data_IF_856510609959
#
_entry.id   IF_856510609959
#
_cell.length_a   1.000
_cell.length_b   1.000
_cell.length_c   1.000
_cell.angle_alpha   90.00
_cell.angle_beta   90.00
_cell.angle_gamma   90.00
#
_symmetry.space_group_name_H-M   'P 1'
#
loop_
_entity.id
_entity.type
_entity.pdbx_description
1 polymer ?
#
# COMPACT_ATOMS: atom_id res chain seq x y z
N UNK A 1 22.46 8.43 5.92
CA UNK A 1 21.22 8.76 5.79
C UNK A 1 20.29 10.12 6.44
N UNK A 2 19.79 10.80 5.71
CA UNK A 2 19.73 11.75 6.72
C UNK A 2 18.26 11.85 6.69
N UNK A 3 17.91 12.32 7.61
CA UNK A 3 16.26 12.05 7.54
C UNK A 3 15.20 13.10 8.01
N UNK A 4 14.42 13.54 7.29
CA UNK A 4 13.64 15.08 7.77
C UNK A 4 12.99 14.68 8.15
N UNK A 5 12.17 15.11 9.08
CA UNK A 5 11.01 15.50 9.94
C UNK A 5 9.85 15.92 9.12
N UNK A 6 8.46 15.36 8.78
CA UNK A 6 7.33 16.52 8.55
C UNK A 6 6.28 15.97 9.38
N UNK A 7 5.59 17.35 9.58
CA UNK A 7 3.97 17.46 10.71
C UNK A 7 2.91 16.44 9.64
N UNK A 8 3.38 15.76 8.58
CA UNK A 8 2.18 15.55 7.50
C UNK A 8 2.59 15.22 6.37
N UNK A 9 1.60 14.29 5.29
CA UNK A 9 2.21 13.52 4.10
C UNK A 9 2.59 14.63 3.39
N UNK A 10 2.65 14.13 1.89
CA UNK A 10 3.44 14.95 0.83
C UNK A 10 1.98 15.71 0.33
N UNK A 11 1.60 16.88 0.13
CA UNK A 11 0.53 17.39 -0.47
C UNK A 11 0.74 17.25 -2.05
N UNK A 12 1.15 17.59 -2.82
CA UNK A 12 1.46 17.40 -4.42
C UNK A 12 1.55 16.19 -4.62
N UNK A 13 1.19 16.07 -5.98
CA UNK A 13 1.28 15.03 -7.11
C UNK A 13 2.99 14.57 -7.07
N UNK A 14 3.30 13.40 -6.59
CA UNK A 14 4.82 13.21 -7.07
C UNK A 14 4.86 12.78 -8.54
N UNK A 15 5.51 13.58 -9.70
CA UNK A 15 5.97 12.79 -10.94
C UNK A 15 7.04 12.05 -11.13
N UNK A 16 7.40 11.28 -11.99
CA UNK A 16 8.37 10.16 -12.50
C UNK A 16 8.66 10.52 -13.95
N UNK A 17 9.26 11.14 -14.40
CA UNK A 17 9.43 11.34 -15.72
C UNK A 17 10.35 9.77 -16.34
N UNK A 18 10.14 9.41 -17.53
CA UNK A 18 10.20 8.38 -17.80
C UNK A 18 11.62 8.03 -17.56
N UNK A 19 12.09 6.86 -17.07
CA UNK A 19 13.32 6.18 -16.40
C UNK A 19 13.68 5.63 -17.97
N UNK A 20 14.39 6.16 -18.62
CA UNK A 20 15.63 5.57 -18.91
C UNK A 20 16.88 5.22 -18.10
N UNK A 21 16.32 3.51 -17.83
CA UNK A 21 17.18 3.22 -17.24
C UNK A 21 18.68 3.31 -16.46
N UNK A 22 18.04 3.96 -15.16
CA UNK A 22 19.27 3.86 -14.03
C UNK A 22 19.05 5.11 -12.81
N UNK A 23 17.70 4.96 -11.85
CA UNK A 23 17.77 5.45 -10.74
C UNK A 23 19.32 5.74 -10.47
N UNK A 24 19.82 6.99 -11.15
CA UNK A 24 21.18 7.66 -10.76
C UNK A 24 21.01 8.44 -9.01
N UNK A 25 20.33 7.56 -8.36
CA UNK A 25 20.27 7.71 -6.61
C UNK A 25 22.13 7.53 -6.36
N UNK A 26 22.93 9.11 -6.29
CA UNK A 26 24.09 9.02 -5.82
C UNK A 26 23.28 9.14 -4.41
N UNK A 27 24.35 8.44 -3.39
CA UNK A 27 24.31 8.83 -1.85
C UNK A 27 24.09 9.77 -1.43
N UNK A 28 24.26 11.06 -2.03
CA UNK A 28 23.99 12.29 -1.47
C UNK A 28 22.49 12.60 -1.85
N UNK A 29 21.82 12.02 -2.84
CA UNK A 29 20.41 12.44 -3.11
C UNK A 29 19.46 11.33 -1.72
N UNK A 30 19.73 10.79 -0.77
CA UNK A 30 19.00 9.54 0.12
C UNK A 30 18.53 10.69 1.36
N UNK A 31 17.80 11.60 1.24
CA UNK A 31 16.73 12.18 2.29
C UNK A 31 15.87 11.47 2.66
N UNK A 32 15.45 10.62 3.41
CA UNK A 32 14.13 10.33 4.01
C UNK A 32 13.27 11.24 4.27
N UNK A 33 12.31 11.24 4.13
CA UNK A 33 10.92 12.11 4.52
C UNK A 33 10.01 11.19 5.09
N UNK A 34 9.83 11.41 6.70
CA UNK A 34 9.49 10.69 7.57
C UNK A 34 8.29 11.50 8.46
N UNK A 35 6.98 11.23 8.05
CA UNK A 35 5.90 11.50 9.67
C UNK A 35 6.01 10.75 10.76
N UNK A 36 6.10 11.47 11.89
CA UNK A 36 6.57 10.07 13.14
C UNK A 36 4.85 10.55 13.85
N UNK A 37 4.53 9.44 13.96
CA UNK A 37 3.42 9.10 14.86
C UNK A 37 3.72 7.83 16.07
N UNK A 38 3.25 8.40 17.10
CA UNK A 38 3.35 7.66 18.24
C UNK A 38 2.25 6.49 18.75
N UNK A 39 2.67 5.21 19.67
CA UNK A 39 1.71 3.99 19.96
C UNK A 39 2.01 3.80 20.79
N UNK A 40 0.98 3.54 21.75
CA UNK A 40 1.42 2.79 22.73
C UNK A 40 0.74 1.53 22.66
N UNK A 41 1.72 0.61 22.94
CA UNK A 41 1.53 -0.46 22.63
C UNK A 41 1.75 -1.88 23.57
N UNK A 42 0.85 -2.30 23.87
CA UNK A 42 0.90 -3.70 25.34
C UNK A 42 1.55 -5.02 24.33
N UNK A 43 2.38 -5.10 24.58
CA UNK A 43 2.94 -6.58 24.34
C UNK A 43 2.53 -7.84 25.44
N UNK A 44 2.37 -8.98 24.55
CA UNK A 44 2.62 -10.28 25.32
C UNK A 44 3.15 -11.61 24.99
N UNK A 45 3.34 -11.74 25.81
CA UNK A 45 4.50 -13.41 25.43
C UNK A 45 3.20 -14.11 25.44
N UNK A 46 3.72 -15.55 24.89
CA UNK A 46 2.89 -16.67 24.79
C UNK A 46 3.61 -16.87 25.49
N UNK A 47 4.09 -18.23 26.17
CA UNK A 47 4.70 -19.36 26.63
C UNK A 47 4.25 -20.80 26.48
N UNK A 48 3.50 -20.73 26.35
CA UNK A 48 2.36 -21.96 25.65
C UNK A 48 2.67 -22.47 24.23
N UNK A 49 3.81 -22.20 24.36
CA UNK A 49 3.51 -22.87 22.39
C UNK A 49 3.25 -24.16 22.30
N UNK A 50 2.33 -24.72 22.60
CA UNK A 50 1.02 -25.90 21.87
C UNK A 50 0.22 -25.05 21.15
N UNK A 51 0.44 -25.72 20.06
CA UNK A 51 -0.50 -25.96 18.75
C UNK A 51 -1.62 -26.50 19.29
N UNK A 52 -2.67 -25.67 18.91
CA UNK A 52 -4.06 -26.58 18.01
C UNK A 52 -4.52 -26.10 17.29
N UNK A 53 -5.09 -26.96 16.69
CA UNK A 53 -5.50 -26.63 14.61
C UNK A 53 -6.83 -25.70 14.92
N UNK A 54 -6.33 -24.67 14.53
CA UNK A 54 -7.25 -23.28 14.77
C UNK A 54 -7.38 -22.87 12.88
N UNK A 55 -8.29 -22.16 12.81
CA UNK A 55 -8.02 -21.09 11.85
C UNK A 55 -7.33 -20.67 11.27
N UNK A 56 -6.65 -19.93 12.56
CA UNK A 56 -5.49 -18.49 12.00
C UNK A 56 -4.22 -19.92 11.40
N UNK A 57 -4.15 -20.80 12.38
CA UNK A 57 -3.17 -21.88 11.76
C UNK A 57 -3.20 -22.24 10.65
N UNK A 58 -4.40 -22.39 9.94
CA UNK A 58 -4.56 -23.18 8.67
C UNK A 58 -4.35 -21.57 7.35
N UNK A 59 -4.84 -20.44 8.19
CA UNK A 59 -4.50 -19.21 7.25
C UNK A 59 -2.88 -18.87 7.21
N UNK A 60 -2.19 -18.77 8.26
CA UNK A 60 -0.82 -18.82 8.43
C UNK A 60 -0.33 -20.23 7.62
N UNK A 61 -0.56 -21.43 7.63
CA UNK A 61 0.03 -22.36 6.53
C UNK A 61 -0.15 -21.83 5.57
N UNK A 62 -1.47 -21.52 5.01
CA UNK A 62 -1.61 -21.46 3.33
C UNK A 62 -0.83 -20.36 2.90
N UNK A 63 -0.43 -18.79 4.17
CA UNK A 63 0.08 -17.77 3.67
C UNK A 63 1.39 -18.38 2.68
N UNK A 64 2.22 -19.04 3.43
CA UNK A 64 3.95 -19.90 3.65
C UNK A 64 3.27 -20.48 2.30
N UNK A 65 2.21 -21.44 1.84
CA UNK A 65 2.56 -22.16 0.66
C UNK A 65 2.00 -21.26 -1.02
N UNK A 66 1.32 -20.34 -0.74
CA UNK A 66 0.53 -19.31 -1.74
C UNK A 66 1.82 -17.92 -1.88
N UNK A 67 2.22 -17.73 -1.29
CA UNK A 67 3.27 -16.80 -1.52
C UNK A 67 3.57 -16.62 -2.58
N UNK A 68 3.90 -15.04 -2.92
CA UNK A 68 4.21 -14.81 -4.63
C UNK A 68 5.06 -13.79 -4.38
N UNK A 69 6.25 -13.68 -5.13
CA UNK A 69 7.34 -12.65 -5.40
C UNK A 69 7.14 -11.31 -6.61
N UNK A 70 6.58 -10.57 -6.22
CA UNK A 70 6.61 -9.12 -6.95
C UNK A 70 7.49 -9.08 -8.12
N UNK A 71 8.62 -9.02 -7.72
CA UNK A 71 9.62 -9.01 -8.49
C UNK A 71 9.94 -10.19 -9.40
N UNK A 72 10.04 -11.52 -9.53
CA UNK A 72 9.98 -12.37 -10.27
C UNK A 72 8.09 -12.89 -10.82
N UNK A 73 7.22 -12.67 -10.36
CA UNK A 73 6.01 -13.39 -10.59
C UNK A 73 5.21 -12.91 -11.42
N UNK A 74 5.04 -11.44 -11.72
CA UNK A 74 4.78 -10.46 -12.21
C UNK A 74 5.66 -10.26 -13.66
N UNK A 75 4.94 -9.67 -14.76
CA UNK A 75 5.45 -9.23 -16.07
C UNK A 75 5.81 -7.67 -16.29
N UNK A 76 6.82 -7.33 -15.64
CA UNK A 76 7.31 -6.16 -15.36
C UNK A 76 7.71 -5.57 -16.67
N UNK A 77 7.57 -6.42 -18.01
CA UNK A 77 8.66 -5.99 -19.74
C UNK A 77 7.21 -5.69 -20.19
N UNK A 78 6.00 -5.60 -19.67
CA UNK A 78 4.96 -4.89 -19.92
C UNK A 78 4.03 -3.57 -20.24
N UNK A 79 4.15 -2.77 -20.69
CA UNK A 79 3.73 -1.43 -20.58
C UNK A 79 2.68 -0.96 -21.48
N UNK A 80 1.74 -0.63 -20.78
CA UNK A 80 0.48 -0.41 -21.31
C UNK A 80 0.33 1.06 -22.55
N UNK A 81 -0.13 1.32 -23.41
CA UNK A 81 0.18 1.95 -24.49
C UNK A 81 -0.29 3.33 -24.12
N UNK A 82 0.02 4.34 -24.27
CA UNK A 82 -0.44 5.65 -23.63
C UNK A 82 -1.63 6.13 -24.17
N UNK A 83 -1.58 5.28 -25.68
CA UNK A 83 -2.91 6.18 -26.49
C UNK A 83 -4.12 5.01 -25.82
N UNK A 84 -3.98 4.15 -25.41
CA UNK A 84 -5.32 3.30 -24.49
C UNK A 84 -5.83 3.69 -23.39
N UNK A 85 -6.96 3.21 -22.80
CA UNK A 85 -7.04 2.93 -21.42
C UNK A 85 -6.79 2.27 -20.63
N UNK A 86 -6.52 2.67 -19.47
CA UNK A 86 -5.84 1.30 -18.59
C UNK A 86 -6.55 0.40 -18.27
N UNK A 87 -8.33 0.65 -17.91
CA UNK A 87 -9.28 0.23 -17.37
C UNK A 87 -10.59 -0.02 -18.46
N UNK A 88 -11.17 -1.43 -18.76
CA UNK A 88 -12.13 -1.39 -19.79
C UNK A 88 -13.33 -1.59 -18.64
N UNK A 89 -13.98 -0.43 -18.32
CA UNK A 89 -15.24 -1.12 -17.35
C UNK A 89 -16.46 -1.79 -18.13
N UNK A 90 -17.14 -2.92 -17.52
CA UNK A 90 -18.47 -3.25 -18.59
C UNK A 90 -19.24 -2.48 -18.37
N UNK A 91 -19.53 -1.58 -17.35
CA UNK A 91 -20.67 -0.06 -17.40
C UNK A 91 -19.57 0.91 -16.97
N UNK A 92 -20.68 1.85 -17.33
CA UNK A 92 -19.96 3.53 -17.49
C UNK A 92 -19.86 4.10 -16.01
N UNK A 93 -19.09 4.10 -15.70
CA UNK A 93 -18.43 4.88 -14.39
C UNK A 93 -18.89 6.05 -13.88
N UNK A 94 -19.65 6.14 -12.56
CA UNK A 94 -20.11 7.23 -12.85
C UNK A 94 -19.91 8.93 -13.08
N UNK A 95 -18.49 8.95 -13.06
CA UNK A 95 -17.81 10.22 -13.49
C UNK A 95 -18.17 10.22 -14.95
N UNK A 96 -18.03 9.18 -15.80
CA UNK A 96 -18.44 8.98 -17.13
C UNK A 96 -19.88 9.77 -17.71
N UNK A 97 -20.90 9.91 -17.19
CA UNK A 97 -22.29 10.31 -17.15
C UNK A 97 -21.83 12.09 -16.77
N UNK A 98 -20.97 13.09 -16.37
CA UNK A 98 -20.99 14.05 -16.06
C UNK A 98 -21.29 14.76 -17.17
N UNK A 99 -21.62 15.98 -18.03
CA UNK A 99 -21.40 16.80 -18.78
C UNK A 99 -20.11 17.09 -19.12
N UNK A 100 -19.70 17.44 -18.25
CA UNK A 100 -17.70 18.30 -17.94
C UNK A 100 -16.66 16.90 -18.54
N UNK A 101 -17.10 15.58 -18.53
CA UNK A 101 -16.30 14.70 -18.59
C UNK A 101 -16.82 13.82 -20.07
N UNK A 102 -18.12 14.29 -20.59
CA UNK A 102 -18.62 14.13 -22.42
C UNK A 102 -17.84 15.20 -23.18
N UNK A 103 -17.62 16.24 -22.09
CA UNK A 103 -16.83 17.41 -23.29
C UNK A 103 -15.80 16.95 -23.61
N UNK A 104 -14.73 16.02 -22.76
CA UNK A 104 -13.48 16.00 -23.03
C UNK A 104 -13.05 15.44 -24.45
N UNK A 105 -12.11 15.83 -24.96
CA UNK A 105 -11.71 14.86 -26.08
C UNK A 105 -11.32 13.58 -25.71
N UNK A 106 -11.02 12.66 -27.00
CA UNK A 106 -10.45 11.41 -26.38
C UNK A 106 -9.18 11.17 -25.91
N UNK A 107 -8.20 11.93 -26.04
CA UNK A 107 -6.75 11.84 -25.42
C UNK A 107 -7.38 12.67 -23.74
N UNK A 108 -7.85 13.24 -23.55
CA UNK A 108 -7.93 14.14 -22.32
C UNK A 108 -9.13 12.96 -21.17
N UNK A 109 -9.61 12.06 -22.35
CA UNK A 109 -10.76 10.76 -21.63
C UNK A 109 -9.74 9.91 -21.25
N UNK A 110 -8.05 9.89 -22.37
CA UNK A 110 -7.20 8.68 -21.24
C UNK A 110 -6.45 9.23 -20.54
N UNK A 111 -5.92 10.33 -20.60
CA UNK A 111 -5.40 11.17 -19.60
C UNK A 111 -6.20 11.24 -18.26
N UNK A 112 -7.53 11.41 -18.23
CA UNK A 112 -8.24 11.28 -16.72
C UNK A 112 -8.38 9.99 -16.68
N UNK A 113 -8.03 8.59 -17.21
CA UNK A 113 -8.59 7.61 -16.71
C UNK A 113 -6.36 6.49 -16.40
N UNK A 114 -5.97 7.58 -16.60
CA UNK A 114 -4.17 7.61 -16.18
C UNK A 114 -4.34 8.22 -14.99
N UNK A 115 -5.13 9.10 -14.47
CA UNK A 115 -5.00 10.17 -13.50
C UNK A 115 -5.78 9.02 -12.39
N UNK A 116 -7.20 8.71 -13.09
CA UNK A 116 -8.03 7.87 -12.09
C UNK A 116 -7.14 6.21 -11.57
N UNK A 117 -6.83 5.75 -12.00
CA UNK A 117 -5.77 4.41 -12.23
C UNK A 117 -4.74 5.56 -11.00
N UNK A 118 -4.06 5.85 -11.10
CA UNK A 118 -2.85 6.29 -10.71
C UNK A 118 -3.22 7.00 -8.89
N UNK A 119 -4.08 7.42 -9.18
CA UNK A 119 -4.93 7.78 -7.60
C UNK A 119 -5.68 6.85 -6.26
N UNK A 120 -6.05 6.02 -7.43
CA UNK A 120 -6.73 4.84 -6.65
C UNK A 120 -5.91 4.19 -5.67
N UNK A 121 -4.31 3.49 -6.92
CA UNK A 121 -3.30 2.71 -7.06
C UNK A 121 -2.64 3.48 -5.89
N UNK A 122 -2.53 4.69 -5.50
CA UNK A 122 -1.85 5.39 -4.59
C UNK A 122 -2.81 4.71 -3.28
N UNK A 123 -3.51 5.19 -3.18
CA UNK A 123 -4.57 5.18 -2.05
C UNK A 123 -4.44 3.37 -1.47
N UNK A 124 -4.39 2.28 -2.50
CA UNK A 124 -3.99 1.23 -2.24
C UNK A 124 -2.79 1.20 -1.65
N UNK A 125 -1.78 1.94 -2.02
CA UNK A 125 -0.23 1.82 -1.92
C UNK A 125 -0.52 2.47 0.17
N UNK A 126 -0.76 3.36 0.25
CA UNK A 126 -1.09 4.44 1.29
C UNK A 126 -1.94 3.09 2.49
N UNK A 127 -2.75 2.32 1.94
CA UNK A 127 -3.59 1.78 2.67
C UNK A 127 -2.88 -0.11 3.30
N UNK A 128 -2.05 0.07 2.31
CA UNK A 128 -1.20 -1.51 2.36
C UNK A 128 0.23 -0.67 3.24
N UNK A 129 0.47 0.20 3.42
CA UNK A 129 1.70 0.78 4.60
C UNK A 129 0.89 1.08 5.59
N UNK A 130 -0.23 1.17 5.18
CA UNK A 130 -0.82 0.85 6.95
C UNK A 130 -1.18 -0.24 7.36
N UNK A 131 -1.94 -1.24 6.71
CA UNK A 131 -1.82 -2.75 7.10
C UNK A 131 -0.72 -3.40 7.57
N UNK A 132 0.66 -2.71 6.93
CA UNK A 132 1.53 -3.53 7.14
C UNK A 132 2.40 -2.67 8.71
N UNK A 133 1.92 -1.77 8.96
CA UNK A 133 1.90 -0.97 10.21
C UNK A 133 1.24 -1.50 11.50
N UNK A 134 0.01 -2.24 10.97
CA UNK A 134 -0.76 -2.71 11.78
C UNK A 134 -0.16 -4.37 12.31
N UNK A 135 -0.36 -4.97 11.15
CA UNK A 135 0.35 -6.38 11.23
C UNK A 135 1.65 -6.41 11.65
N UNK A 136 2.67 -5.61 11.96
CA UNK A 136 3.70 -5.17 12.78
C UNK A 136 3.55 -5.26 14.00
N UNK A 137 2.66 -3.90 14.40
CA UNK A 137 2.02 -4.27 16.02
C UNK A 137 1.62 -5.33 16.48
N UNK A 138 0.60 -6.35 15.74
CA UNK A 138 -0.09 -7.19 16.26
C UNK A 138 0.71 -8.22 16.37
N UNK A 139 1.79 -8.56 15.97
CA UNK A 139 3.35 -9.74 16.63
C UNK A 139 3.73 -9.56 17.58
N UNK A 140 3.55 -8.21 18.21
CA UNK A 140 3.56 -7.38 19.71
C UNK A 140 2.62 -8.00 20.41
N UNK A 141 1.51 -7.12 19.93
CA UNK A 141 0.52 -7.78 21.02
C UNK A 141 -0.64 -9.01 21.03
N UNK A 142 -0.77 -9.17 20.02
CA UNK A 142 -1.63 -10.30 20.16
C UNK A 142 -1.51 -12.01 21.33
N UNK A 143 -2.56 -12.00 21.71
CA UNK A 143 -2.34 -12.79 23.17
C UNK A 143 -1.91 -14.50 22.37
N UNK A 144 -1.81 -14.71 21.24
CA UNK A 144 -1.58 -16.12 21.40
C UNK A 144 -0.33 -16.29 20.45
N UNK A 145 0.35 -17.33 20.38
CA UNK A 145 1.41 -18.40 19.28
C UNK A 145 1.17 -17.95 18.03
N UNK A 146 -0.08 -19.09 17.79
CA UNK A 146 -0.74 -19.18 16.68
C UNK A 146 -1.07 -17.60 15.77
N UNK A 147 -1.44 -16.48 16.50
CA UNK A 147 -2.15 -15.06 16.30
C UNK A 147 -0.69 -14.63 15.97
N UNK A 148 0.49 -14.27 16.70
CA UNK A 148 1.73 -13.83 16.25
C UNK A 148 2.54 -14.39 15.11
N UNK A 149 2.42 -15.50 14.81
CA UNK A 149 3.00 -16.04 13.98
C UNK A 149 1.62 -15.89 12.18
N UNK A 150 0.53 -15.42 12.36
CA UNK A 150 -0.26 -15.68 11.65
C UNK A 150 -0.17 -14.04 11.19
N UNK A 151 0.02 -13.17 12.20
CA UNK A 151 0.30 -11.61 12.06
C UNK A 151 1.37 -11.14 11.76
N UNK A 152 3.13 -11.94 11.65
CA UNK A 152 4.06 -11.84 11.42
C UNK A 152 3.75 -12.26 9.80
N UNK A 153 3.23 -13.08 9.29
CA UNK A 153 3.11 -13.56 7.97
C UNK A 153 2.06 -12.54 6.96
N UNK A 154 1.54 -11.73 7.54
CA UNK A 154 0.46 -10.71 7.04
C UNK A 154 1.64 -9.51 6.75
N UNK A 155 2.35 -8.99 7.96
CA UNK A 155 3.54 -7.97 7.84
C UNK A 155 4.30 -8.35 6.62
N UNK A 156 4.44 -9.83 6.13
CA UNK A 156 5.66 -9.72 4.94
C UNK A 156 4.42 -10.27 3.74
N UNK A 157 3.43 -10.23 3.98
CA UNK A 157 2.34 -10.07 3.16
C UNK A 157 2.14 -8.60 2.32
N UNK A 158 1.70 -7.55 3.13
CA UNK A 158 1.46 -6.12 3.38
C UNK A 158 2.72 -5.41 3.27
N UNK A 159 3.70 -6.23 2.69
CA UNK A 159 4.84 -5.26 2.54
C UNK A 159 5.58 -5.20 0.83
N UNK A 160 5.10 -6.97 0.46
CA UNK A 160 5.03 -7.14 -0.85
C UNK A 160 4.17 -6.36 -1.38
N UNK A 161 3.18 -5.92 -1.13
CA UNK A 161 1.75 -5.60 -1.67
C UNK A 161 2.54 -3.69 -1.81
N UNK A 162 3.06 -2.55 -0.71
CA UNK A 162 3.58 -1.33 -0.93
C UNK A 162 4.70 -2.10 -1.80
N UNK A 163 5.90 -2.79 -1.83
CA UNK A 163 6.67 -3.22 -2.95
C UNK A 163 5.86 -2.49 -4.09
N UNK A 164 4.72 -3.65 -5.14
CA UNK A 164 4.68 -3.61 -6.25
C UNK A 164 3.77 -2.48 -6.21
N UNK A 165 2.57 -1.65 -5.58
CA UNK A 165 2.14 -1.05 -5.57
C UNK A 165 3.44 0.37 -6.33
N UNK A 166 4.20 0.58 -5.28
CA UNK A 166 4.75 1.82 -5.37
C UNK A 166 5.61 1.47 -6.72
N UNK A 167 6.49 0.16 -7.23
CA UNK A 167 7.34 -0.10 -8.16
C UNK A 167 6.30 0.29 -9.46
N UNK A 168 4.79 -0.29 -9.64
CA UNK A 168 4.01 0.10 -10.51
C UNK A 168 3.63 1.74 -10.67
N UNK A 169 3.19 2.57 -9.75
CA UNK A 169 3.43 3.69 -10.20
C UNK A 169 4.34 4.32 -10.12
N UNK A 170 5.49 4.54 -10.04
CA UNK A 170 6.64 4.36 -10.13
C UNK A 170 7.16 4.37 -11.71
N UNK A 171 6.98 2.70 -12.46
CA UNK A 171 7.68 2.69 -13.19
C UNK A 171 6.52 2.91 -14.66
N UNK A 172 5.09 2.32 -14.24
CA UNK A 172 4.39 2.05 -15.00
C UNK A 172 3.61 2.71 -15.33
N UNK A 173 2.78 3.86 -14.29
CA UNK A 173 1.91 4.64 -14.26
C UNK A 173 2.97 6.23 -14.34
N UNK A 174 3.77 6.35 -13.71
CA UNK A 174 4.65 7.92 -13.74
C UNK A 174 4.40 8.97 -12.62
N UNK A 175 3.61 8.86 -12.06
CA UNK A 175 2.30 8.86 -10.88
C UNK A 175 2.67 8.84 -9.58
N UNK A 176 2.38 9.86 -8.80
CA UNK A 176 2.02 9.13 -7.51
C UNK A 176 1.07 10.34 -6.18
N UNK A 177 -0.21 10.09 -6.04
CA UNK A 177 -1.18 10.76 -5.34
C UNK A 177 -1.17 11.33 -3.97
N UNK A 178 -1.22 12.29 -3.45
CA UNK A 178 -0.77 12.16 -1.65
C UNK A 178 -2.36 11.40 -1.39
N UNK A 179 -2.06 11.07 0.27
CA UNK A 179 -3.12 10.25 0.76
C UNK A 179 -4.03 10.85 1.05
N UNK A 180 -5.02 10.14 1.30
CA UNK A 180 -6.38 10.91 1.37
C UNK A 180 -7.03 11.24 2.41
N UNK A 181 -7.02 12.64 2.96
CA UNK A 181 -7.12 13.17 4.27
C UNK A 181 -8.20 11.98 5.55
N UNK A 182 -9.39 11.22 4.65
CA UNK A 182 -9.97 10.27 5.43
C UNK A 182 -9.21 9.34 5.64
N UNK A 183 -8.27 8.60 4.68
CA UNK A 183 -7.69 7.38 4.72
C UNK A 183 -6.98 7.73 5.80
N UNK A 184 -6.06 8.99 5.53
CA UNK A 184 -4.96 8.91 6.54
C UNK A 184 -5.37 9.38 8.39
N UNK A 185 -6.87 10.22 8.17
CA UNK A 185 -7.81 9.93 9.56
C UNK A 185 -7.95 8.41 10.15
N UNK A 186 -8.67 7.89 9.40
CA UNK A 186 -8.69 6.10 9.63
C UNK A 186 -7.51 5.14 10.31
N UNK A 187 -6.15 5.64 9.21
CA UNK A 187 -4.88 4.72 9.89
C UNK A 187 -4.81 5.63 10.87
N UNK A 188 -4.42 6.46 11.20
CA UNK A 188 -3.90 7.31 12.12
C UNK A 188 -5.19 7.09 13.69
N UNK A 189 -5.92 6.67 13.78
CA UNK A 189 -6.94 6.50 14.50
C UNK A 189 -6.84 4.48 14.86
N UNK A 190 -6.43 3.76 14.20
CA UNK A 190 -6.34 2.50 14.33
C UNK A 190 -5.08 2.48 14.64
N UNK A 191 -3.92 2.85 13.85
CA UNK A 191 -2.64 2.69 14.59
C UNK A 191 -2.09 3.35 16.01
N UNK A 192 -2.78 4.54 16.06
CA UNK A 192 -2.88 4.84 17.97
C UNK A 192 -3.59 4.52 18.64
N UNK A 193 -4.31 3.45 18.46
CA UNK A 193 -5.24 2.60 19.21
C UNK A 193 -4.88 1.90 20.55
N UNK A 194 -5.05 2.05 21.89
CA UNK A 194 -4.30 0.99 22.62
C UNK A 194 -4.93 -0.16 22.57
N UNK A 195 -5.65 -0.98 22.44
CA UNK A 195 -6.68 -1.92 22.36
C UNK A 195 -6.33 -2.49 20.90
N UNK A 196 -5.64 -3.88 21.64
CA UNK A 196 -4.94 -4.61 20.09
C UNK A 196 -6.31 -4.87 19.13
N UNK A 197 -6.95 -5.30 19.76
CA UNK A 197 -8.59 -6.21 19.17
C UNK A 197 -9.16 -5.03 17.99
N UNK A 198 -8.60 -4.01 18.31
CA UNK A 198 -9.58 -3.12 16.89
C UNK A 198 -8.49 -3.32 16.28
N UNK A 199 -7.42 -3.00 16.07
CA UNK A 199 -6.11 -3.36 15.00
C UNK A 199 -6.53 -4.22 14.00
N UNK A 200 -7.22 -5.13 14.30
CA UNK A 200 -7.36 -6.34 13.46
C UNK A 200 -8.84 -6.37 12.19
N UNK A 201 -9.60 -5.00 12.87
CA UNK A 201 -11.11 -4.26 11.95
C UNK A 201 -10.04 -3.55 11.19
N UNK A 202 -9.17 -3.31 11.19
CA UNK A 202 -8.40 -1.77 10.07
C UNK A 202 -7.66 -2.45 8.93
#
# INVERSE_FOLDING_TARGET
MKITKTDGPPKDILQFENFDNELDLKPKHIEDICEIFQTPLTGAYNWDYTTADTRIKKLYELGKELNWNGSIDLNWDYTHPDDEFITEADEDLPHQTLEAYEALSEKEKIEFDRHDNAELLSQFLHGEQGALLVASQLTSCAPTYNAKLYAASQTFDEARHVEVFNRYLQEKIGMHYPINPNLKALLDKILTDERWDLKFIG
#
